data_IF_217857222189
#
_entry.id   IF_217857222189
#
_cell.length_a   1.000
_cell.length_b   1.000
_cell.length_c   1.000
_cell.angle_alpha   90.00
_cell.angle_beta   90.00
_cell.angle_gamma   90.00
#
_symmetry.space_group_name_H-M   'P 1'
#
loop_
_entity.id
_entity.type
_entity.pdbx_description
1 polymer ?
#
# COMPACT_ATOMS: atom_id res chain seq x y z
N UNK A 1 -32.53 -10.23 -16.68
CA UNK A 1 -31.27 -10.12 -16.36
C UNK A 1 -29.86 -9.64 -16.22
N UNK A 2 -30.16 -8.08 -16.47
CA UNK A 2 -28.62 -7.23 -16.54
C UNK A 2 -28.45 -7.44 -15.33
N UNK A 3 -28.41 -7.63 -14.30
CA UNK A 3 -27.53 -7.44 -13.16
C UNK A 3 -26.75 -8.20 -12.63
N UNK A 4 -27.09 -8.97 -13.07
CA UNK A 4 -26.18 -10.61 -12.94
C UNK A 4 -25.26 -10.75 -13.83
N UNK A 5 -24.93 -10.29 -15.02
CA UNK A 5 -24.33 -9.69 -16.02
C UNK A 5 -22.81 -8.39 -15.45
N UNK A 6 -23.63 -7.73 -14.87
CA UNK A 6 -22.68 -6.07 -15.05
C UNK A 6 -21.69 -6.75 -13.35
N UNK A 7 -22.39 -7.69 -12.53
CA UNK A 7 -21.92 -8.16 -11.73
C UNK A 7 -20.03 -9.11 -11.65
N UNK A 8 -20.77 -10.00 -12.57
CA UNK A 8 -19.97 -11.24 -12.81
C UNK A 8 -18.72 -10.36 -13.85
N UNK A 9 -18.96 -9.49 -14.92
CA UNK A 9 -17.66 -8.64 -15.47
C UNK A 9 -17.10 -7.60 -14.55
N UNK A 10 -17.57 -7.60 -13.42
CA UNK A 10 -16.50 -6.70 -12.27
C UNK A 10 -15.81 -7.36 -11.55
N UNK A 11 -15.69 -8.79 -11.11
CA UNK A 11 -15.23 -10.03 -10.67
C UNK A 11 -14.27 -10.84 -11.22
N UNK A 12 -14.99 -10.83 -12.88
CA UNK A 12 -13.95 -11.57 -12.96
C UNK A 12 -12.13 -11.23 -12.99
N UNK A 13 -11.67 -10.07 -13.64
CA UNK A 13 -10.24 -9.84 -13.66
C UNK A 13 -10.13 -10.11 -12.35
N UNK A 14 -10.47 -9.87 -11.05
CA UNK A 14 -10.47 -10.57 -9.28
C UNK A 14 -9.90 -12.10 -9.66
N UNK A 15 -10.75 -13.04 -9.80
CA UNK A 15 -10.78 -14.63 -10.78
C UNK A 15 -9.53 -14.76 -10.91
N UNK A 16 -8.78 -13.88 -12.70
CA UNK A 16 -7.88 -13.74 -13.27
C UNK A 16 -7.01 -14.10 -12.46
N UNK A 17 -6.58 -12.78 -11.51
CA UNK A 17 -5.65 -12.75 -10.55
C UNK A 17 -5.19 -13.30 -9.65
N UNK A 18 -6.75 -14.15 -9.17
CA UNK A 18 -6.76 -15.23 -8.36
C UNK A 18 -6.12 -17.23 -8.91
N UNK A 19 -6.14 -17.01 -10.19
CA UNK A 19 -5.81 -17.90 -11.16
C UNK A 19 -4.32 -17.74 -11.03
N UNK A 20 -3.80 -16.04 -11.71
CA UNK A 20 -2.52 -16.43 -11.74
C UNK A 20 -1.25 -16.14 -10.80
N UNK A 21 -2.48 -16.01 -9.78
CA UNK A 21 -1.34 -16.17 -8.37
C UNK A 21 -0.78 -17.63 -7.74
N UNK A 22 -2.51 -18.19 -8.41
CA UNK A 22 -2.45 -19.92 -8.28
C UNK A 22 -1.27 -20.60 -8.75
N UNK A 23 -0.87 -20.37 -10.26
CA UNK A 23 -0.65 -20.56 -11.06
C UNK A 23 1.03 -20.12 -11.42
N UNK A 24 1.04 -19.14 -11.09
CA UNK A 24 2.73 -18.50 -10.45
C UNK A 24 3.28 -19.42 -9.00
N UNK A 25 2.36 -20.19 -8.46
CA UNK A 25 2.83 -21.01 -7.09
C UNK A 25 3.02 -21.95 -7.54
N UNK A 26 2.28 -22.74 -8.47
CA UNK A 26 2.67 -24.05 -9.01
C UNK A 26 3.82 -23.77 -10.01
N UNK A 27 3.92 -22.90 -10.71
CA UNK A 27 5.17 -22.98 -11.98
C UNK A 27 6.18 -22.37 -10.84
N UNK A 28 6.41 -21.40 -10.40
CA UNK A 28 7.99 -21.06 -9.05
C UNK A 28 8.46 -22.60 -8.00
N UNK A 29 6.94 -23.62 -8.00
CA UNK A 29 7.29 -24.81 -7.32
C UNK A 29 8.01 -25.92 -8.08
N UNK A 30 7.56 -26.16 -9.63
CA UNK A 30 7.60 -26.85 -10.31
C UNK A 30 9.27 -26.54 -10.65
N UNK A 31 9.62 -25.45 -11.11
CA UNK A 31 10.98 -25.06 -11.32
C UNK A 31 11.93 -25.10 -10.02
N UNK A 32 11.72 -25.42 -8.89
CA UNK A 32 12.30 -25.50 -7.89
C UNK A 32 12.88 -24.17 -7.57
N UNK A 33 12.12 -22.48 -7.79
CA UNK A 33 12.25 -21.25 -7.94
C UNK A 33 12.12 -20.75 -6.97
N UNK A 34 11.49 -21.84 -5.19
CA UNK A 34 10.97 -20.92 -4.26
C UNK A 34 11.46 -20.06 -3.80
N UNK A 35 12.67 -19.53 -4.24
CA UNK A 35 13.69 -18.12 -3.44
C UNK A 35 12.68 -16.79 -4.10
N UNK A 36 12.01 -16.78 -5.22
CA UNK A 36 11.52 -16.06 -5.80
C UNK A 36 9.97 -15.47 -5.07
N UNK A 37 9.01 -17.12 -4.45
CA UNK A 37 7.73 -16.45 -3.57
C UNK A 37 8.19 -15.63 -2.27
N UNK A 38 9.59 -15.70 -1.93
CA UNK A 38 9.81 -14.60 -0.59
C UNK A 38 9.70 -13.15 -1.45
N UNK A 39 10.28 -13.44 -2.05
CA UNK A 39 10.37 -11.91 -2.69
C UNK A 39 8.94 -11.17 -3.58
N UNK A 40 7.87 -12.08 -3.82
CA UNK A 40 6.64 -11.87 -4.21
C UNK A 40 5.59 -12.22 -2.97
N UNK A 41 6.20 -12.37 -1.83
CA UNK A 41 5.10 -12.11 -0.80
C UNK A 41 5.96 -10.69 -0.44
N UNK A 42 7.20 -10.23 -0.27
CA UNK A 42 7.13 -9.11 0.05
C UNK A 42 6.54 -8.06 -0.86
N UNK A 43 6.21 -8.30 -1.82
CA UNK A 43 5.97 -7.73 -3.28
C UNK A 43 4.26 -7.17 -2.62
N UNK A 44 3.86 -8.36 -2.38
CA UNK A 44 2.33 -8.09 -1.80
C UNK A 44 1.98 -6.92 -0.77
N UNK A 45 3.33 -7.43 -0.08
CA UNK A 45 2.77 -6.47 1.30
C UNK A 45 3.24 -4.77 0.97
N UNK A 46 4.36 -4.54 0.20
CA UNK A 46 4.56 -2.69 -0.48
C UNK A 46 3.60 -2.59 -1.83
N UNK A 47 2.81 -3.63 -2.41
CA UNK A 47 1.28 -3.74 -3.15
C UNK A 47 0.72 -3.23 -2.47
N UNK A 48 0.09 -3.79 -1.28
CA UNK A 48 -1.29 -3.08 0.11
C UNK A 48 -0.74 -1.58 0.09
N UNK A 49 0.34 -0.75 0.22
CA UNK A 49 0.71 0.06 0.15
C UNK A 49 0.52 1.33 -0.94
N UNK A 50 1.05 1.02 -1.95
CA UNK A 50 0.35 1.12 -3.34
C UNK A 50 -0.73 1.42 -3.72
N UNK A 51 -1.80 0.93 -3.37
CA UNK A 51 -3.50 0.39 -3.31
C UNK A 51 -3.65 1.04 -2.42
N UNK A 52 -3.18 1.21 -1.32
CA UNK A 52 -4.05 2.51 -0.03
C UNK A 52 -3.46 3.88 -0.97
N UNK A 53 -2.50 4.17 -1.47
CA UNK A 53 -2.33 5.47 -2.14
C UNK A 53 -2.89 5.63 -3.18
N UNK A 54 -3.22 4.50 -4.01
CA UNK A 54 -4.15 5.26 -5.31
C UNK A 54 -5.22 5.32 -4.93
N UNK A 55 -6.16 4.44 -3.81
CA UNK A 55 -7.31 5.44 -3.07
C UNK A 55 -7.02 6.94 -3.19
N UNK A 56 -6.29 7.60 -2.35
CA UNK A 56 -6.06 8.70 -1.64
C UNK A 56 -5.46 9.58 -2.93
N UNK A 57 -4.49 9.16 -3.52
CA UNK A 57 -4.12 10.03 -4.89
C UNK A 57 -5.17 10.52 -6.03
N UNK A 58 -5.29 9.16 -6.41
CA UNK A 58 -5.97 8.65 -7.57
C UNK A 58 -7.90 8.87 -7.50
N UNK A 59 -8.00 8.99 -6.07
CA UNK A 59 -9.77 9.37 -6.39
C UNK A 59 -10.04 10.14 -5.66
N UNK A 60 -9.41 10.86 -4.18
CA UNK A 60 -9.60 11.89 -3.43
C UNK A 60 -8.99 12.94 -3.75
N UNK A 61 -7.96 12.87 -4.40
CA UNK A 61 -6.79 13.82 -5.62
C UNK A 61 -5.52 14.19 -4.06
N UNK A 62 -5.32 13.57 -3.01
CA UNK A 62 -4.57 13.87 -2.18
C UNK A 62 -3.19 13.66 -2.20
N UNK A 63 -2.55 14.29 -2.63
CA UNK A 63 -0.85 13.81 -2.79
C UNK A 63 -0.22 13.25 -1.70
N UNK A 64 0.24 12.22 -0.99
CA UNK A 64 0.67 12.28 0.48
C UNK A 64 2.26 11.21 0.40
N UNK A 65 3.14 12.28 0.61
CA UNK A 65 4.80 11.72 0.66
C UNK A 65 5.04 11.04 2.44
N UNK A 66 4.07 10.85 3.11
CA UNK A 66 4.22 10.28 3.96
C UNK A 66 4.15 8.75 4.77
N UNK A 67 3.53 7.80 3.42
CA UNK A 67 3.18 6.77 3.48
C UNK A 67 4.30 5.86 4.37
N UNK A 68 5.23 5.80 3.81
CA UNK A 68 6.71 4.88 4.65
C UNK A 68 6.37 4.96 6.11
N UNK A 69 5.85 6.51 6.41
CA UNK A 69 5.96 6.57 7.99
C UNK A 69 5.11 5.68 8.51
N UNK A 70 3.75 5.98 7.90
CA UNK A 70 2.34 4.88 8.68
C UNK A 70 2.57 3.21 8.22
N UNK A 71 3.33 2.34 6.77
CA UNK A 71 4.26 1.61 7.08
C UNK A 71 4.89 1.03 7.84
N UNK A 72 5.93 1.95 8.22
CA UNK A 72 6.97 1.95 9.40
C UNK A 72 6.52 2.16 10.77
N UNK A 73 5.39 3.24 10.81
CA UNK A 73 4.82 2.72 12.44
C UNK A 73 3.95 1.46 12.54
N UNK A 74 3.24 1.00 11.71
CA UNK A 74 2.06 -0.20 11.43
C UNK A 74 3.30 -1.77 11.75
N UNK A 75 4.35 -1.63 11.60
CA UNK A 75 5.73 -2.66 11.05
C UNK A 75 6.04 -2.43 12.93
N UNK A 76 6.93 -1.52 13.13
CA UNK A 76 7.24 -0.97 14.31
C UNK A 76 6.78 -1.58 15.65
N UNK A 77 4.92 -1.07 15.77
CA UNK A 77 3.98 -0.90 16.51
C UNK A 77 3.91 -2.75 16.43
N UNK A 78 3.98 -3.63 15.40
CA UNK A 78 3.63 -4.75 16.00
C UNK A 78 4.94 -5.59 16.19
N UNK A 79 5.84 -5.10 16.15
CA UNK A 79 7.43 -5.58 16.13
C UNK A 79 7.53 -5.64 17.52
N UNK A 80 7.09 -4.35 18.10
CA UNK A 80 7.57 -4.40 19.93
C UNK A 80 6.67 -4.86 20.55
N UNK A 81 5.13 -4.90 19.99
CA UNK A 81 4.03 -5.36 20.68
C UNK A 81 4.26 -7.16 20.85
N UNK A 82 4.95 -7.57 20.03
CA UNK A 82 5.43 -8.94 19.72
C UNK A 82 6.41 -9.18 20.56
N UNK A 83 7.63 -8.24 20.74
CA UNK A 83 8.58 -8.94 21.41
C UNK A 83 8.36 -8.33 23.26
N UNK A 84 7.52 -7.68 23.40
CA UNK A 84 7.27 -7.50 24.79
C UNK A 84 6.04 -8.74 25.70
N UNK A 85 5.65 -9.52 24.69
CA UNK A 85 5.10 -10.64 24.72
C UNK A 85 3.70 -10.75 24.99
N UNK A 86 3.23 -9.41 24.02
CA UNK A 86 1.40 -10.03 23.41
C UNK A 86 1.86 -10.72 22.85
N UNK A 87 0.15 -11.72 23.13
CA UNK A 87 -0.27 -12.15 22.19
C UNK A 87 -0.47 -12.06 21.11
N UNK A 88 0.34 -13.12 19.97
CA UNK A 88 1.00 -12.69 18.66
C UNK A 88 -0.49 -12.43 17.47
N UNK A 89 -1.63 -13.08 18.01
CA UNK A 89 -2.86 -12.71 17.58
C UNK A 89 -3.24 -11.15 17.71
N UNK A 90 -2.90 -10.59 18.61
CA UNK A 90 -3.45 -9.56 19.28
C UNK A 90 -2.24 -8.17 18.84
N UNK A 91 -1.41 -8.74 18.42
CA UNK A 91 -0.47 -7.45 18.00
C UNK A 91 -0.49 -6.86 16.73
N UNK A 92 -0.70 -7.46 15.63
CA UNK A 92 -1.61 -7.47 14.34
C UNK A 92 -2.56 -5.89 14.60
N UNK A 93 -4.05 -6.78 14.61
CA UNK A 93 -4.79 -5.26 15.15
C UNK A 93 -4.40 -4.52 16.22
N UNK A 94 -3.78 -4.47 16.89
CA UNK A 94 -3.29 -3.48 17.78
C UNK A 94 -2.73 -2.87 17.05
N UNK A 95 -1.33 -2.92 16.46
CA UNK A 95 -0.27 -2.35 15.54
C UNK A 95 -1.64 -1.65 14.20
N UNK A 96 -2.81 -2.14 13.60
CA UNK A 96 -3.43 -1.08 12.83
C UNK A 96 -4.32 -0.41 13.55
N UNK A 97 -4.41 -0.67 14.63
CA UNK A 97 -5.50 0.36 15.71
C UNK A 97 -4.38 1.83 16.01
N UNK A 98 -3.31 1.32 16.27
CA UNK A 98 -2.07 2.83 16.57
C UNK A 98 -2.07 3.39 15.02
N UNK A 99 -1.60 2.41 14.33
CA UNK A 99 -1.47 3.42 12.90
C UNK A 99 -2.92 3.97 12.44
N UNK A 100 -4.32 3.89 12.44
CA UNK A 100 -5.58 4.72 12.34
C UNK A 100 -5.22 5.68 13.67
N UNK A 101 -5.06 5.40 15.00
CA UNK A 101 -5.09 6.22 15.65
C UNK A 101 -3.78 7.60 14.72
N UNK A 102 -2.81 7.22 15.00
CA UNK A 102 -1.95 8.10 14.89
C UNK A 102 -2.21 8.97 12.91
N UNK A 103 -2.84 8.06 12.03
CA UNK A 103 -3.38 8.77 11.06
C UNK A 103 -4.28 9.94 11.28
N UNK A 104 -5.41 9.15 12.69
CA UNK A 104 -6.46 10.70 12.50
C UNK A 104 -5.65 11.95 13.67
N UNK A 105 -5.17 11.51 14.46
CA UNK A 105 -4.35 12.89 15.07
C UNK A 105 -3.51 13.45 14.41
N UNK A 106 -2.88 12.90 12.94
CA UNK A 106 -2.16 13.70 12.16
C UNK A 106 -2.94 14.28 11.15
N UNK A 107 -3.67 13.49 11.17
CA UNK A 107 -4.71 13.88 9.46
C UNK A 107 -5.73 14.89 9.79
N UNK A 108 -6.09 15.06 10.78
CA UNK A 108 -7.04 16.59 11.01
C UNK A 108 -6.08 17.68 11.04
N UNK A 109 -5.04 18.16 11.69
CA UNK A 109 -4.56 19.26 10.98
C UNK A 109 -3.71 19.17 9.63
N UNK A 110 -3.50 18.39 9.33
CA UNK A 110 -2.59 18.15 7.93
C UNK A 110 -3.87 18.20 6.68
N UNK A 111 -4.73 17.79 6.86
CA UNK A 111 -6.06 18.03 5.61
C UNK A 111 -6.26 19.11 5.60
N UNK A 112 -6.24 19.66 6.64
CA UNK A 112 -6.58 21.71 6.48
C UNK A 112 -5.48 22.18 5.18
N UNK A 113 -4.58 21.68 5.20
CA UNK A 113 -4.06 22.35 3.80
C UNK A 113 -4.19 21.63 2.76
N UNK A 114 -3.51 22.59 1.31
CA UNK A 114 -4.34 21.90 0.03
C UNK A 114 -2.70 22.02 -0.78
N UNK A 115 -3.22 20.91 -1.83
CA UNK A 115 -2.18 20.81 -3.06
C UNK A 115 -1.08 20.74 -2.34
N UNK A 116 0.19 21.14 -2.63
CA UNK A 116 1.61 21.08 -2.62
C UNK A 116 2.01 21.06 -1.01
N UNK A 117 1.43 22.03 -0.32
CA UNK A 117 1.78 22.27 0.93
C UNK A 117 0.93 20.86 1.76
N UNK A 118 0.21 20.15 1.59
CA UNK A 118 -0.35 18.40 2.08
C UNK A 118 0.81 17.95 2.07
N UNK A 119 1.45 17.86 0.82
CA UNK A 119 2.64 16.74 0.25
C UNK A 119 3.93 17.17 1.04
N UNK A 120 3.97 18.38 1.30
CA UNK A 120 5.22 18.86 1.98
C UNK A 120 4.67 18.18 3.70
N UNK A 121 3.86 18.91 4.26
CA UNK A 121 3.39 18.43 5.49
C UNK A 121 3.28 17.03 6.34
N UNK A 122 2.76 16.12 5.12
CA UNK A 122 3.33 14.55 5.09
C UNK A 122 4.53 14.28 4.70
N UNK A 123 5.10 14.87 4.04
CA UNK A 123 5.97 14.73 3.78
C UNK A 123 7.31 14.48 5.19
N UNK A 124 6.94 15.71 5.83
CA UNK A 124 7.67 16.23 7.39
C UNK A 124 7.44 15.51 8.29
N UNK A 125 5.99 14.54 8.11
CA UNK A 125 5.45 13.82 9.12
C UNK A 125 6.50 12.58 9.02
N UNK A 126 6.60 11.59 7.59
CA UNK A 126 7.67 10.69 7.46
C UNK A 126 8.93 10.97 7.80
N UNK A 127 9.66 12.36 7.84
CA UNK A 127 10.89 12.40 8.62
C UNK A 127 11.15 12.71 9.80
N UNK A 128 9.69 12.84 10.40
CA UNK A 128 9.50 13.08 12.15
C UNK A 128 9.58 11.78 12.38
N UNK A 129 8.62 10.86 12.07
CA UNK A 129 8.81 9.29 12.14
C UNK A 129 9.88 8.75 12.25
N UNK A 130 10.78 9.10 11.18
CA UNK A 130 12.19 8.58 10.74
C UNK A 130 13.06 8.86 12.00
N UNK A 131 13.19 9.99 12.34
CA UNK A 131 14.11 10.30 13.10
C UNK A 131 13.47 10.19 14.69
N UNK A 132 12.35 9.74 15.25
CA UNK A 132 11.69 9.28 16.23
C UNK A 132 12.39 7.55 16.16
N UNK A 133 11.75 7.01 15.35
CA UNK A 133 12.75 5.55 15.01
C UNK A 133 14.17 5.66 15.32
N UNK A 134 15.31 6.61 15.03
CA UNK A 134 16.47 6.53 15.06
C UNK A 134 16.97 6.91 16.51
N UNK A 135 15.71 7.91 17.07
CA UNK A 135 16.57 8.24 18.33
C UNK A 135 16.18 7.65 19.61
N UNK A 136 15.44 6.45 19.34
CA UNK A 136 14.60 6.18 20.61
C UNK A 136 15.17 4.35 20.87
N UNK A 137 16.02 4.04 21.84
CA UNK A 137 16.01 2.87 22.34
C UNK A 137 15.19 2.11 22.34
N UNK A 138 14.39 2.25 22.25
CA UNK A 138 12.81 1.15 22.19
C UNK A 138 12.41 0.85 21.00
N UNK A 139 13.17 1.39 19.57
CA UNK A 139 12.49 0.71 18.53
C UNK A 139 14.15 0.72 18.05
N UNK A 140 14.88 0.28 19.07
CA UNK A 140 16.48 -0.50 18.49
C UNK A 140 17.22 0.44 17.55
N UNK A 141 17.38 1.67 17.51
CA UNK A 141 18.02 3.15 16.70
C UNK A 141 18.08 2.73 14.93
N UNK A 142 19.50 3.01 15.03
CA UNK A 142 20.19 2.75 13.65
C UNK A 142 19.91 1.04 12.75
N UNK A 143 19.92 0.32 14.13
CA UNK A 143 20.07 -1.16 13.52
C UNK A 143 19.02 -1.75 13.54
N UNK A 144 17.31 -0.93 14.46
CA UNK A 144 16.13 -1.03 14.27
C UNK A 144 15.94 -2.67 15.10
N UNK A 145 15.11 -3.01 14.74
CA UNK A 145 14.15 -4.52 15.53
C UNK A 145 14.50 -5.60 14.61
N UNK A 146 15.23 -6.46 15.54
CA UNK A 146 15.54 -7.79 15.23
C UNK A 146 14.61 -8.83 16.06
N UNK A 147 14.77 -10.50 15.78
CA UNK A 147 14.15 -11.35 16.62
C UNK A 147 12.44 -11.31 16.63
N UNK A 148 11.95 -10.79 16.34
CA UNK A 148 10.64 -10.31 16.00
C UNK A 148 9.62 -11.59 15.78
N UNK A 149 9.20 -12.49 17.47
CA UNK A 149 8.21 -13.61 17.23
C UNK A 149 7.57 -13.57 15.91
N UNK A 150 7.42 -14.81 15.11
CA UNK A 150 6.27 -14.65 14.33
C UNK A 150 4.82 -14.59 14.41
N UNK A 151 3.96 -13.84 13.80
CA UNK A 151 2.99 -13.96 14.06
C UNK A 151 1.69 -15.44 14.10
N UNK A 152 1.57 -16.17 14.93
CA UNK A 152 0.58 -16.99 15.05
C UNK A 152 -0.83 -17.10 14.62
N UNK A 153 -1.77 -17.04 13.95
CA UNK A 153 -3.13 -17.00 13.76
C UNK A 153 -4.07 -17.99 14.55
N UNK A 154 -3.81 -19.24 14.07
CA UNK A 154 -4.33 -20.02 15.14
C UNK A 154 -3.82 -21.54 14.84
N UNK A 155 -3.73 -22.46 15.03
CA UNK A 155 -3.19 -23.52 15.02
C UNK A 155 -2.47 -23.66 13.30
N UNK A 156 -1.79 -23.66 13.30
CA UNK A 156 -0.70 -23.78 11.89
C UNK A 156 -0.20 -22.71 10.95
N UNK A 157 -1.50 -21.76 11.10
CA UNK A 157 -1.22 -19.92 10.29
C UNK A 157 0.00 -19.17 10.79
N UNK A 158 0.80 -19.39 10.11
CA UNK A 158 2.19 -18.28 11.38
C UNK A 158 2.58 -17.55 9.99
N UNK A 159 2.49 -16.25 9.96
CA UNK A 159 3.12 -15.37 9.33
C UNK A 159 5.05 -15.38 9.84
N UNK A 160 5.72 -15.71 8.92
CA UNK A 160 7.53 -16.10 9.66
C UNK A 160 8.11 -16.55 8.20
N UNK A 161 9.47 -15.58 8.34
CA UNK A 161 10.10 -16.10 7.01
C UNK A 161 10.42 -17.42 6.69
N UNK A 162 10.55 -18.29 8.01
CA UNK A 162 11.02 -19.62 7.78
C UNK A 162 10.53 -20.56 6.37
N UNK A 163 11.65 -21.34 5.89
CA UNK A 163 11.58 -21.82 5.11
C UNK A 163 10.13 -22.71 4.72
N UNK A 164 10.17 -23.83 5.36
CA UNK A 164 9.23 -24.15 5.51
C UNK A 164 7.54 -24.23 5.27
N UNK A 165 7.43 -22.42 5.44
CA UNK A 165 6.31 -21.99 5.50
C UNK A 165 6.10 -20.62 4.19
N UNK A 166 6.93 -21.11 3.30
CA UNK A 166 6.97 -20.07 2.26
C UNK A 166 6.02 -19.72 1.47
N UNK A 167 5.57 -21.15 1.09
CA UNK A 167 3.90 -21.31 0.15
C UNK A 167 2.66 -20.42 1.04
N UNK A 168 2.59 -21.29 1.93
CA UNK A 168 1.55 -20.25 3.11
C UNK A 168 1.89 -19.40 3.59
N UNK A 169 3.07 -18.44 3.65
CA UNK A 169 3.27 -16.94 3.40
C UNK A 169 2.63 -16.10 2.24
N UNK A 170 3.01 -16.82 0.92
CA UNK A 170 2.94 -16.45 -0.18
C UNK A 170 1.38 -16.21 -0.39
N UNK A 171 0.54 -17.02 0.02
CA UNK A 171 -0.56 -17.66 0.06
C UNK A 171 -1.21 -16.41 1.30
N UNK A 172 -1.03 -15.91 2.22
CA UNK A 172 -1.40 -14.97 3.30
C UNK A 172 -1.03 -13.63 2.49
N UNK A 173 -0.07 -13.38 2.53
CA UNK A 173 0.14 -11.74 1.78
C UNK A 173 -0.76 -11.46 0.43
N UNK A 174 -1.08 -12.77 -0.64
CA UNK A 174 -2.10 -12.49 -2.14
C UNK A 174 -2.87 -12.53 -1.10
N UNK A 175 -3.91 -12.92 -0.52
CA UNK A 175 -5.10 -13.04 0.29
C UNK A 175 -5.71 -11.97 0.95
N UNK A 176 -4.26 -10.97 1.39
CA UNK A 176 -4.32 -9.62 2.17
C UNK A 176 -4.48 -8.87 0.95
N UNK A 177 -3.87 -8.57 -0.21
CA UNK A 177 -3.87 -7.99 -1.45
C UNK A 177 -5.18 -8.65 -1.73
N UNK A 178 -5.38 -9.65 -2.21
CA UNK A 178 -6.84 -9.43 -2.77
C UNK A 178 -7.79 -9.27 -1.82
N UNK A 179 -7.85 -9.22 -0.47
CA UNK A 179 -8.77 -8.71 0.04
C UNK A 179 -8.94 -7.36 0.04
N UNK A 180 -7.94 -6.74 0.08
CA UNK A 180 -7.93 -4.89 -0.34
C UNK A 180 -8.18 -4.39 -1.26
N UNK A 181 -7.57 -5.07 -2.66
CA UNK A 181 -8.55 -4.80 -4.03
C UNK A 181 -9.64 -4.99 -3.76
N UNK A 182 -11.02 -5.99 -3.34
CA UNK A 182 -11.89 -6.21 -3.30
C UNK A 182 -12.53 -4.98 -2.62
N UNK A 183 -11.92 -4.54 -1.24
CA UNK A 183 -11.94 -3.39 -0.70
C UNK A 183 -12.16 -2.43 -1.43
N UNK A 184 -11.05 -1.74 -2.03
CA UNK A 184 -11.11 -0.71 -2.72
C UNK A 184 -11.86 -0.41 -3.99
N UNK A 185 -12.38 -1.92 -4.67
CA UNK A 185 -12.97 -1.51 -5.61
C UNK A 185 -14.24 -1.66 -5.19
N UNK A 186 -14.73 -1.99 -4.00
CA UNK A 186 -16.15 -2.17 -3.93
C UNK A 186 -15.94 -0.57 -3.12
N UNK A 187 -15.11 0.39 -2.43
CA UNK A 187 -15.14 1.70 -1.92
C UNK A 187 -15.54 2.32 -3.22
N UNK A 188 -14.67 2.33 -4.52
CA UNK A 188 -14.66 2.80 -5.59
C UNK A 188 -15.98 2.97 -6.04
N UNK A 189 -17.01 2.09 -6.29
CA UNK A 189 -18.20 1.80 -7.32
C UNK A 189 -19.15 1.87 -5.91
N UNK A 190 -18.87 2.71 -4.79
CA UNK A 190 -19.63 2.92 -3.31
C UNK A 190 -20.51 4.31 -3.44
N UNK A 191 -21.56 4.63 -2.91
CA UNK A 191 -21.79 6.09 -2.50
C UNK A 191 -20.53 7.51 -2.31
N UNK A 192 -19.57 6.39 -1.20
CA UNK A 192 -18.58 7.19 -1.30
C UNK A 192 -17.64 7.75 -2.39
N UNK A 193 -17.03 6.29 -3.04
CA UNK A 193 -16.32 6.35 -4.43
C UNK A 193 -16.65 7.33 -5.15
N UNK A 194 -18.76 7.71 -5.67
CA UNK A 194 -18.76 8.88 -6.41
C UNK A 194 -18.24 10.41 -5.58
N UNK A 195 -18.38 10.33 -4.39
CA UNK A 195 -18.27 11.63 -3.69
C UNK A 195 -16.98 12.17 -4.00
N UNK A 196 -15.71 10.86 -3.71
CA UNK A 196 -14.30 11.03 -3.30
C UNK A 196 -13.90 11.69 -5.07
N UNK A 197 -14.86 11.08 -6.00
CA UNK A 197 -14.51 11.52 -7.59
C UNK A 197 -14.96 13.29 -7.74
N UNK A 198 -15.98 13.25 -6.81
CA UNK A 198 -16.54 15.25 -7.41
C UNK A 198 -15.38 15.86 -6.64
N UNK A 199 -14.77 15.19 -5.49
CA UNK A 199 -13.82 16.27 -4.65
C UNK A 199 -12.80 16.26 -5.65
N UNK A 200 -12.11 15.42 -5.97
CA UNK A 200 -11.14 15.14 -6.92
C UNK A 200 -11.19 16.06 -8.06
N UNK A 201 -12.20 16.11 -8.71
CA UNK A 201 -12.91 16.80 -9.74
C UNK A 201 -12.48 18.66 -9.36
N UNK A 202 -13.26 19.10 -8.09
CA UNK A 202 -13.60 20.21 -7.81
C UNK A 202 -14.32 19.72 -6.09
N UNK A 203 -13.24 20.57 -5.41
CA UNK A 203 -13.81 20.72 -3.70
C UNK A 203 -14.86 21.41 -3.42
N UNK A 204 -14.86 22.55 -3.70
CA UNK A 204 -15.93 23.71 -3.53
C UNK A 204 -17.03 23.40 -4.24
N UNK A 205 -17.25 22.69 -5.56
CA UNK A 205 -18.35 21.98 -6.27
C UNK A 205 -18.90 21.45 -5.42
N UNK A 206 -18.31 19.89 -5.26
CA UNK A 206 -18.50 19.17 -4.18
C UNK A 206 -19.19 19.85 -2.94
N UNK A 207 -18.39 20.44 -1.84
CA UNK A 207 -19.41 21.30 -1.08
C UNK A 207 -20.33 22.06 -0.95
N UNK A 208 -20.35 22.55 -2.40
CA UNK A 208 -22.10 23.14 -2.70
C UNK A 208 -23.37 22.28 -2.96
N UNK A 209 -22.70 20.93 -3.33
CA UNK A 209 -23.45 19.67 -3.24
C UNK A 209 -23.74 19.49 -2.42
N UNK A 210 -23.54 19.69 -1.24
CA UNK A 210 -23.70 19.09 -0.13
C UNK A 210 -22.72 17.75 0.77
N UNK A 211 -21.91 17.57 0.06
CA UNK A 211 -20.58 16.35 0.07
C UNK A 211 -19.85 17.22 1.40
N UNK A 212 -19.82 16.35 2.36
CA UNK A 212 -18.99 16.36 3.43
C UNK A 212 -17.56 16.10 3.46
N UNK A 213 -16.62 17.10 2.66
CA UNK A 213 -15.48 17.13 2.04
C UNK A 213 -14.34 16.56 3.01
N UNK A 214 -14.37 17.34 3.96
CA UNK A 214 -13.55 17.27 5.28
C UNK A 214 -13.67 16.05 5.89
N UNK A 215 -14.77 15.18 6.26
CA UNK A 215 -14.83 13.92 6.16
C UNK A 215 -14.67 13.00 5.72
N UNK A 216 -14.84 13.23 4.07
CA UNK A 216 -14.56 11.90 3.22
C UNK A 216 -12.89 12.04 3.19
N UNK A 217 -12.15 13.55 2.88
CA UNK A 217 -11.02 13.05 2.83
C UNK A 217 -10.22 12.31 4.14
N UNK A 218 -10.65 12.93 5.41
CA UNK A 218 -9.94 12.27 6.60
C UNK A 218 -10.65 10.86 6.69
N UNK A 219 -11.91 10.31 6.38
CA UNK A 219 -11.87 9.05 6.18
C UNK A 219 -10.99 8.00 5.23
N UNK A 220 -10.75 8.65 3.90
CA UNK A 220 -9.87 8.06 2.81
C UNK A 220 -8.37 8.27 3.09
N UNK A 221 -7.80 9.28 3.87
CA UNK A 221 -6.61 9.41 4.73
C UNK A 221 -6.08 8.27 5.51
N UNK A 222 -7.35 8.14 6.64
CA UNK A 222 -6.92 7.30 7.44
C UNK A 222 -6.83 5.65 6.83
N UNK A 223 -7.99 5.41 5.75
CA UNK A 223 -8.10 4.08 5.19
C UNK A 223 -6.90 3.79 4.54
N UNK A 224 -6.31 4.70 3.98
CA UNK A 224 -4.80 4.71 2.72
C UNK A 224 -3.58 4.44 4.35
N UNK A 225 -3.40 4.87 5.12
CA UNK A 225 -2.49 4.47 6.40
C UNK A 225 -2.70 3.23 6.56
N UNK A 226 -4.06 2.31 7.05
CA UNK A 226 -4.40 1.53 7.44
C UNK A 226 -3.94 0.20 6.33
N UNK A 227 -4.26 0.85 5.19
CA UNK A 227 -3.28 -0.09 4.02
C UNK A 227 -1.86 -0.20 4.21
N UNK A 228 -1.05 0.74 4.65
CA UNK A 228 0.39 0.96 5.05
C UNK A 228 0.57 0.28 6.14
N UNK A 229 0.01 0.20 7.17
CA UNK A 229 0.21 -0.18 8.45
C UNK A 229 -0.11 -1.67 8.81
N UNK A 230 -0.83 -2.23 7.93
CA UNK A 230 -0.97 -3.56 7.75
C UNK A 230 -0.02 -4.41 6.80
N UNK A 231 0.47 -3.59 5.63
CA UNK A 231 1.48 -4.30 4.70
C UNK A 231 2.94 -4.03 5.64
N UNK A 232 3.12 -3.26 6.51
CA UNK A 232 4.39 -2.89 7.21
C UNK A 232 4.44 -3.91 8.67
N UNK A 233 3.01 -4.00 9.08
CA UNK A 233 3.01 -5.08 10.13
C UNK A 233 3.23 -5.97 9.77
N UNK A 234 2.91 -6.86 8.49
CA UNK A 234 2.78 -8.32 7.94
C UNK A 234 4.49 -8.32 7.42
N UNK A 235 5.09 -7.44 6.83
CA UNK A 235 6.71 -7.12 6.34
C UNK A 235 7.38 -7.62 7.41
N UNK A 236 6.94 -6.89 9.24
CA UNK A 236 7.96 -7.46 10.42
C UNK A 236 8.16 -8.38 10.41
N UNK A 237 6.85 -9.24 10.72
CA UNK A 237 6.26 -10.69 11.63
C UNK A 237 7.08 -11.45 9.90
N UNK A 238 6.94 -11.42 8.89
CA UNK A 238 7.82 -12.01 8.00
C UNK A 238 9.63 -12.00 8.00
N UNK A 239 9.37 -10.19 7.79
CA UNK A 239 11.19 -10.28 8.10
C UNK A 239 11.63 -11.18 9.30
N UNK A 240 11.18 -10.63 10.49
CA UNK A 240 11.40 -11.27 11.95
C UNK A 240 11.89 -10.31 12.50
N UNK A 241 12.00 -9.13 11.81
CA UNK A 241 12.53 -7.46 12.30
C UNK A 241 12.07 -6.55 11.09
N UNK A 242 12.31 -5.25 11.52
CA UNK A 242 12.32 -3.83 10.86
C UNK A 242 13.01 -3.08 11.15
N UNK A 243 13.99 -2.23 10.15
CA UNK A 243 14.66 -1.38 10.43
C UNK A 243 14.34 0.18 9.63
N UNK A 244 14.87 1.22 10.25
CA UNK A 244 14.17 2.42 10.20
C UNK A 244 14.02 2.96 8.79
N UNK A 245 15.20 2.29 7.68
CA UNK A 245 15.03 2.74 6.75
C UNK A 245 13.57 2.72 5.95
N UNK A 246 12.40 1.70 6.43
CA UNK A 246 11.41 1.50 6.01
C UNK A 246 10.49 2.90 6.07
N UNK A 247 10.74 3.84 7.01
CA UNK A 247 10.13 5.28 6.89
C UNK A 247 10.74 6.29 6.58
N UNK A 248 12.22 5.89 5.46
CA UNK A 248 13.00 6.71 4.69
C UNK A 248 12.05 7.57 3.60
N UNK A 249 12.44 8.92 3.27
CA UNK A 249 12.01 9.65 2.12
C UNK A 249 11.89 9.17 0.82
N UNK A 250 12.80 8.28 0.33
CA UNK A 250 13.29 7.61 -1.05
C UNK A 250 12.37 6.62 -0.79
N UNK A 251 11.70 5.52 0.19
CA UNK A 251 10.50 4.50 0.25
C UNK A 251 9.26 5.48 -0.31
N UNK A 252 8.69 6.42 0.28
CA UNK A 252 7.78 7.26 0.37
C UNK A 252 7.53 7.97 -1.14
N UNK A 253 8.58 8.44 -2.11
CA UNK A 253 8.88 8.79 -3.54
C UNK A 253 8.70 7.45 -4.25
N UNK A 254 9.12 5.84 -3.37
CA UNK A 254 9.22 5.31 -4.26
C UNK A 254 7.15 4.71 -4.22
N UNK A 255 6.56 4.41 -3.67
CA UNK A 255 5.53 4.20 -3.52
C UNK A 255 4.54 5.43 -4.26
N UNK A 256 4.84 7.01 -4.44
CA UNK A 256 4.13 7.86 -5.41
C UNK A 256 4.25 7.18 -6.38
N UNK A 257 6.10 6.94 -7.15
CA UNK A 257 6.55 6.79 -8.14
C UNK A 257 5.48 5.39 -8.94
N UNK A 258 5.37 4.32 -7.92
CA UNK A 258 4.89 3.03 -8.29
C UNK A 258 3.12 3.73 -8.92
N UNK A 259 2.18 4.06 -7.51
CA UNK A 259 0.83 4.74 -7.79
C UNK A 259 0.79 5.67 -9.49
N UNK A 260 1.73 6.33 -9.83
CA UNK A 260 2.22 7.34 -10.47
C UNK A 260 1.92 6.22 -11.82
N UNK A 261 3.00 5.33 -12.22
CA UNK A 261 3.46 4.72 -13.41
C UNK A 261 2.12 3.31 -13.20
N UNK A 262 1.73 3.28 -12.70
CA UNK A 262 -0.08 2.51 -12.80
C UNK A 262 -0.73 2.91 -12.97
N UNK A 263 -0.93 4.44 -12.91
CA UNK A 263 -1.88 5.18 -13.28
C UNK A 263 -3.01 5.31 -11.97
N UNK A 264 -2.96 6.82 -11.81
CA UNK A 264 -3.60 6.90 -10.34
C UNK A 264 -4.64 6.87 -10.23
N UNK A 265 -5.51 7.15 -11.41
CA UNK A 265 -7.19 6.24 -11.08
C UNK A 265 -7.25 5.04 -11.45
N UNK A 266 -6.20 3.92 -11.60
CA UNK A 266 -5.99 2.90 -11.62
C UNK A 266 -5.85 1.68 -10.79
N UNK A 267 -6.36 1.26 -10.28
CA UNK A 267 -6.27 0.33 -9.09
C UNK A 267 -5.69 -1.04 -9.64
N UNK A 268 -5.95 -1.34 -10.83
CA UNK A 268 -5.64 -2.18 -11.27
C UNK A 268 -3.98 -2.20 -12.22
N UNK A 269 -3.76 -1.13 -12.45
CA UNK A 269 -3.08 -0.80 -13.28
C UNK A 269 -1.35 -0.68 -11.84
N UNK A 270 -2.12 -0.45 -10.87
CA UNK A 270 -1.22 0.29 -9.56
C UNK A 270 -0.76 -1.33 -9.19
N UNK A 271 -1.50 -1.94 -9.16
CA UNK A 271 -1.26 -3.50 -8.83
C UNK A 271 -0.16 -4.31 -9.67
N UNK A 272 -0.62 -4.15 -10.61
CA UNK A 272 0.38 -4.76 -11.36
C UNK A 272 1.62 -4.05 -11.80
N UNK A 273 1.69 -2.72 -11.83
CA UNK A 273 3.17 -1.61 -11.56
C UNK A 273 3.69 -1.86 -10.11
N UNK A 274 3.21 -1.76 -9.73
CA UNK A 274 3.99 -2.15 -8.09
C UNK A 274 4.29 -3.44 -7.37
N UNK A 275 3.29 -4.35 -8.03
CA UNK A 275 3.78 -6.20 -7.74
C UNK A 275 5.17 -6.10 -8.70
N UNK A 276 5.04 -5.67 -9.85
CA UNK A 276 6.35 -5.98 -10.84
C UNK A 276 7.60 -5.48 -10.81
N UNK A 277 7.53 -3.97 -10.36
CA UNK A 277 8.44 -3.08 -10.15
C UNK A 277 9.17 -3.67 -8.89
N UNK A 278 8.36 -3.63 -7.58
CA UNK A 278 8.70 -3.70 -6.41
C UNK A 278 9.41 -5.49 -6.69
N UNK A 279 9.19 -6.56 -7.27
CA UNK A 279 9.53 -7.56 -7.66
C UNK A 279 11.03 -7.57 -8.02
N UNK A 280 10.85 -6.63 -9.08
CA UNK A 280 12.70 -6.21 -10.18
C UNK A 280 13.40 -5.86 -8.88
N UNK A 281 13.04 -5.00 -8.21
CA UNK A 281 13.96 -3.80 -7.40
C UNK A 281 14.34 -5.20 -5.90
N UNK A 282 13.43 -5.87 -5.64
CA UNK A 282 13.65 -7.33 -4.64
C UNK A 282 14.55 -8.02 -4.95
N UNK A 283 14.79 -8.18 -6.64
CA UNK A 283 15.12 -9.30 -7.26
C UNK A 283 17.17 -8.91 -7.61
N UNK A 284 16.76 -7.14 -7.36
CA UNK A 284 18.65 -6.42 -7.64
C UNK A 284 18.78 -6.25 -8.92
N UNK A 285 17.38 -6.21 -9.37
CA UNK A 285 17.76 -5.89 -11.16
C UNK A 285 18.37 -4.58 -11.45
N UNK A 286 17.79 -3.63 -10.35
CA UNK A 286 18.81 -2.46 -10.80
C UNK A 286 19.76 -2.22 -10.03
N UNK A 287 20.42 -3.06 -8.83
CA UNK A 287 21.50 -3.27 -8.36
C UNK A 287 21.34 -1.88 -7.62
N UNK A 288 22.69 -0.68 -7.69
CA UNK A 288 22.87 0.48 -6.70
C UNK A 288 21.96 1.56 -7.13
N UNK A 289 21.49 1.37 -8.58
CA UNK A 289 20.77 2.18 -9.08
C UNK A 289 18.98 2.11 -8.89
N UNK A 290 18.85 1.34 -8.30
CA UNK A 290 17.40 1.20 -7.61
C UNK A 290 16.53 2.63 -7.61
N UNK A 291 17.19 3.31 -6.42
CA UNK A 291 16.27 4.41 -6.56
C UNK A 291 16.74 5.50 -7.19
N UNK A 292 17.51 5.35 -8.47
CA UNK A 292 17.96 6.63 -9.13
C UNK A 292 16.72 6.47 -10.27
N UNK A 293 16.63 5.12 -10.39
CA UNK A 293 15.15 4.23 -11.20
C UNK A 293 14.15 4.69 -11.08
N UNK A 294 13.67 4.49 -10.02
CA UNK A 294 12.38 4.75 -9.25
C UNK A 294 12.24 6.73 -9.42
N UNK A 295 13.30 7.13 -9.88
CA UNK A 295 13.08 8.67 -10.33
C UNK A 295 12.74 9.06 -11.68
N UNK A 296 14.16 8.24 -12.25
CA UNK A 296 13.40 8.05 -13.65
C UNK A 296 12.21 7.91 -14.38
N UNK A 297 11.53 6.90 -13.34
CA UNK A 297 10.36 6.41 -14.00
C UNK A 297 9.68 7.20 -13.40
N UNK A 298 9.68 7.93 -12.52
CA UNK A 298 8.89 9.16 -11.96
C UNK A 298 8.09 10.04 -12.96
N UNK A 299 9.68 10.64 -13.21
CA UNK A 299 9.65 11.84 -14.22
C UNK A 299 9.77 11.39 -15.48
N UNK A 300 9.66 9.92 -15.73
CA UNK A 300 9.54 9.47 -17.35
C UNK A 300 8.07 9.57 -17.57
N UNK A 301 6.91 9.16 -16.68
CA UNK A 301 5.96 9.21 -16.52
C UNK A 301 5.37 10.49 -16.34
N UNK A 302 5.73 11.08 -15.38
CA UNK A 302 4.87 12.95 -15.51
C UNK A 302 4.95 13.32 -16.74
N UNK A 303 6.00 12.83 -17.92
CA UNK A 303 6.61 13.86 -19.28
C UNK A 303 5.63 13.30 -20.23
N UNK A 304 5.74 11.92 -20.18
CA UNK A 304 5.13 11.00 -21.25
C UNK A 304 3.79 10.56 -20.69
N UNK A 305 3.71 10.48 -20.39
CA UNK A 305 2.37 9.27 -19.46
C UNK A 305 1.69 9.60 -18.51
N UNK A 306 1.19 11.13 -18.16
CA UNK A 306 0.51 11.78 -17.13
C UNK A 306 -0.84 10.50 -16.47
N UNK A 307 -1.19 9.84 -17.47
CA UNK A 307 -2.41 8.98 -17.33
C UNK A 307 -1.95 7.59 -17.21
N UNK A 308 -0.46 7.24 -16.29
CA UNK A 308 0.28 6.22 -16.21
C UNK A 308 -0.09 4.87 -17.23
N UNK A 309 1.39 4.30 -17.47
CA UNK A 309 1.06 3.46 -18.10
C UNK A 309 0.07 2.86 -19.08
N UNK A 310 -0.81 1.97 -17.97
CA UNK A 310 -2.47 1.66 -18.52
C UNK A 310 -2.89 2.19 -19.14
N UNK A 311 -3.09 3.81 -19.31
CA UNK A 311 -3.58 4.83 -19.92
C UNK A 311 -3.42 4.35 -21.35
N UNK A 312 -2.20 4.41 -21.69
CA UNK A 312 -1.21 4.30 -22.75
C UNK A 312 -1.63 3.14 -23.75
N UNK A 313 -2.55 2.16 -23.09
CA UNK A 313 -2.82 0.93 -23.78
C UNK A 313 -4.41 0.92 -23.98
N UNK A 314 -5.09 2.50 -24.20
CA UNK A 314 -6.17 2.16 -24.27
C UNK A 314 -7.34 1.56 -23.35
N UNK A 315 -6.74 1.27 -22.31
CA UNK A 315 -7.61 -0.20 -21.49
C UNK A 315 -9.03 1.59 -20.46
N UNK A 316 -8.83 2.15 -20.69
CA UNK A 316 -10.06 3.05 -20.43
C UNK A 316 -10.90 3.23 -20.98
N UNK A 317 -11.80 2.11 -20.86
CA UNK A 317 -13.69 2.01 -21.20
C UNK A 317 -13.73 2.73 -19.87
N UNK A 318 -14.73 3.91 -19.67
CA UNK A 318 -15.35 4.33 -18.30
C UNK A 318 -15.28 5.09 -17.62
N UNK A 319 -15.67 6.61 -18.39
CA UNK A 319 -15.28 8.51 -17.62
C UNK A 319 -15.18 8.63 -18.28
N UNK A 320 -15.92 9.18 -19.63
CA UNK A 320 -16.02 10.68 -20.39
C UNK A 320 -16.57 11.63 -19.57
N UNK A 321 -14.96 12.40 -19.44
CA UNK A 321 -15.17 13.98 -19.17
C UNK A 321 -15.10 14.96 -19.94
N UNK A 322 -15.69 15.61 -20.62
CA UNK A 322 -15.27 16.50 -21.39
C UNK A 322 -14.02 17.42 -21.47
N UNK A 323 -13.05 17.83 -22.75
CA UNK A 323 -12.24 18.68 -22.89
C UNK A 323 -12.32 20.33 -21.89
#
# INVERSE_FOLDING_TARGET
MPFVRTHLRRYFPVLCLLFLVILSQIVLSALKLEFYMVQLTMSGYYTLVALGLCLLMGYAGQVSMGHAGFFAIGGYAAAVLATVGFASWLSLPAAILITGFVALLIGIPVLRLRGHYLAMATLAFGIIVLRILLGTNLFGGADGLSDVPGFRLFAGLAITGKKALRVQNYYIAWSLVLAGLLAAINLVHSRVGRALRAIHGNEDAAAAMGVDVARLKLATFILSALYAGVGGACLAFFNGGIGPGEAGVMKSVRYVALVAAGGMGSLWGTLAVSTALTFLSLRGAFGLYDDAVFGAILVGIMLFAPNGLFGLFGLRKGGGGPR
#
